data_IF_503437993160
#
_entry.id   IF_503437993160
#
_cell.length_a   1.000
_cell.length_b   1.000
_cell.length_c   1.000
_cell.angle_alpha   90.00
_cell.angle_beta   90.00
_cell.angle_gamma   90.00
#
_symmetry.space_group_name_H-M   'P 1'
#
loop_
_entity.id
_entity.type
_entity.pdbx_description
1 polymer ?
#
# COMPACT_ATOMS: atom_id res chain seq x y z
N UNK A 1 0.31 22.90 25.12
CA UNK A 1 1.82 22.46 24.69
C UNK A 1 1.20 21.97 23.23
N UNK A 2 1.15 22.47 22.32
CA UNK A 2 0.54 21.70 20.83
C UNK A 2 0.69 20.06 20.78
N UNK A 3 -0.02 19.49 21.17
CA UNK A 3 -0.08 18.06 20.73
C UNK A 3 -0.64 17.24 18.98
N UNK A 4 0.07 17.73 18.14
CA UNK A 4 -0.08 17.68 16.46
C UNK A 4 1.44 17.74 15.66
N UNK A 5 1.82 16.63 16.29
CA UNK A 5 3.41 17.06 14.74
C UNK A 5 2.12 17.00 13.44
N UNK A 6 2.90 17.63 12.51
CA UNK A 6 2.80 18.21 11.02
C UNK A 6 2.50 16.93 10.41
N UNK A 7 1.27 16.41 9.78
CA UNK A 7 0.77 15.35 8.89
C UNK A 7 1.30 15.88 7.59
N UNK A 8 2.03 15.76 6.98
CA UNK A 8 2.43 15.73 5.25
C UNK A 8 2.41 14.77 4.44
N UNK A 9 1.65 14.40 3.01
CA UNK A 9 1.76 13.34 2.56
C UNK A 9 2.39 13.71 1.51
N UNK A 10 3.47 11.87 0.94
CA UNK A 10 4.48 12.35 -0.29
C UNK A 10 3.96 11.49 -0.99
N UNK A 11 4.93 11.44 -2.06
CA UNK A 11 4.82 10.18 -3.08
C UNK A 11 5.30 9.16 -2.31
N UNK A 12 4.34 7.95 -2.43
CA UNK A 12 5.09 6.67 -2.19
C UNK A 12 6.04 6.08 -2.97
N UNK A 13 7.07 5.43 -2.12
CA UNK A 13 8.77 4.59 -2.25
C UNK A 13 8.28 2.97 -2.71
N UNK A 14 9.55 2.87 -3.19
CA UNK A 14 9.93 1.11 -3.00
C UNK A 14 10.33 0.84 -2.16
N UNK A 15 10.82 1.54 -0.72
CA UNK A 15 10.43 1.10 0.48
C UNK A 15 9.71 0.99 1.05
N UNK A 16 7.91 1.54 1.19
CA UNK A 16 7.12 1.95 1.87
C UNK A 16 6.04 0.29 1.32
N UNK A 17 6.91 -0.55 0.12
CA UNK A 17 5.69 -1.55 -0.13
C UNK A 17 5.73 -2.64 1.11
N UNK A 18 6.77 -3.04 1.28
CA UNK A 18 7.39 -4.05 2.99
C UNK A 18 5.95 -3.57 3.38
N UNK A 19 5.71 -2.51 4.26
CA UNK A 19 4.70 -1.78 4.73
C UNK A 19 2.91 -1.96 4.51
N UNK A 20 3.42 -2.06 3.21
CA UNK A 20 1.99 -1.88 2.40
C UNK A 20 1.60 -3.54 2.45
N UNK A 21 2.50 -4.39 2.14
CA UNK A 21 2.32 -6.19 1.83
C UNK A 21 1.89 -6.40 3.80
N UNK A 22 2.66 -6.12 4.49
CA UNK A 22 1.83 -6.25 6.10
C UNK A 22 0.61 -5.77 5.81
N UNK A 23 0.19 -4.57 5.61
CA UNK A 23 -1.39 -4.05 5.60
C UNK A 23 -2.21 -5.17 5.03
N UNK A 24 -1.73 -5.40 3.73
CA UNK A 24 -2.94 -6.30 2.67
C UNK A 24 -2.79 -7.55 3.58
N UNK A 25 -1.77 -8.45 4.52
CA UNK A 25 -2.04 -9.46 4.96
C UNK A 25 -2.89 -9.73 6.38
N UNK A 26 -2.89 -8.07 6.57
CA UNK A 26 -4.53 -7.69 8.16
C UNK A 26 -5.58 -8.38 7.79
N UNK A 27 -5.72 -9.82 8.40
CA UNK A 27 -7.56 -10.04 8.60
C UNK A 27 -8.18 -9.32 8.67
N UNK A 28 -8.33 -8.56 9.57
CA UNK A 28 -9.29 -7.15 9.77
C UNK A 28 -9.86 -6.36 8.68
N UNK A 29 -8.04 -5.87 8.41
CA UNK A 29 -7.84 -4.81 7.44
C UNK A 29 -8.92 -5.34 5.87
N UNK A 30 -8.36 -6.84 5.59
CA UNK A 30 -9.14 -7.68 4.41
C UNK A 30 -11.25 -7.89 4.58
N UNK A 31 -11.57 -7.79 5.93
CA UNK A 31 -12.25 -8.02 5.99
C UNK A 31 -13.50 -6.59 5.81
N UNK A 32 -12.97 -5.54 6.63
CA UNK A 32 -13.43 -3.95 6.04
C UNK A 32 -13.50 -3.09 4.80
N UNK A 33 -12.32 -4.10 3.78
CA UNK A 33 -12.18 -3.83 2.33
C UNK A 33 -12.87 -3.38 1.54
N UNK A 34 -13.64 -2.93 0.96
CA UNK A 34 -14.72 -2.84 -0.32
C UNK A 34 -13.94 -3.75 -1.36
N UNK A 35 -12.75 -3.79 -1.93
CA UNK A 35 -11.96 -4.82 -2.50
C UNK A 35 -10.66 -5.03 -2.01
N UNK A 36 -10.49 -6.24 -2.36
CA UNK A 36 -9.48 -7.10 -1.71
C UNK A 36 -8.76 -8.02 -3.22
N UNK A 37 -7.57 -8.24 -3.08
CA UNK A 37 -7.13 -9.60 -3.65
C UNK A 37 -7.82 -10.69 -4.06
N UNK A 38 -7.70 -11.87 -4.87
CA UNK A 38 -8.28 -12.97 -4.71
C UNK A 38 -7.48 -13.62 -3.20
N UNK A 39 -5.81 -13.86 -3.62
CA UNK A 39 -5.27 -14.23 -2.76
C UNK A 39 -4.32 -13.21 -2.18
N UNK A 40 -4.69 -12.72 -0.83
CA UNK A 40 -3.81 -11.54 -0.25
C UNK A 40 -2.66 -12.07 0.15
N UNK A 41 -1.91 -13.13 0.19
CA UNK A 41 -0.60 -13.65 0.47
C UNK A 41 0.12 -13.48 -0.75
N UNK A 42 -0.35 -13.73 -2.35
CA UNK A 42 -0.01 -13.96 -3.39
C UNK A 42 0.94 -12.71 -4.06
N UNK A 43 2.11 -12.60 -3.21
CA UNK A 43 3.49 -11.45 -3.25
C UNK A 43 4.12 -11.26 -4.58
N UNK A 44 3.75 -12.28 -5.06
CA UNK A 44 4.27 -11.87 -7.18
C UNK A 44 3.03 -10.90 -7.57
N UNK A 45 1.99 -11.51 -7.47
CA UNK A 45 1.02 -10.30 -8.04
C UNK A 45 0.74 -9.02 -7.36
N UNK A 46 1.42 -9.04 -5.94
CA UNK A 46 1.39 -7.80 -5.50
C UNK A 46 2.58 -6.80 -6.03
N UNK A 47 3.59 -7.32 -6.36
CA UNK A 47 5.21 -6.85 -6.36
C UNK A 47 4.69 -6.56 -8.11
N UNK A 48 3.45 -7.47 -9.07
CA UNK A 48 3.70 -6.62 -10.34
C UNK A 48 2.98 -5.55 -9.94
N UNK A 49 1.86 -5.52 -9.31
CA UNK A 49 0.98 -4.41 -9.02
C UNK A 49 1.71 -3.12 -8.94
N UNK A 50 2.69 -3.21 -7.72
CA UNK A 50 2.85 -2.28 -7.75
C UNK A 50 4.12 -1.78 -8.40
N UNK A 51 4.98 -2.77 -8.75
CA UNK A 51 5.69 -1.94 -9.92
C UNK A 51 5.37 -1.38 -11.20
N UNK A 52 4.38 -1.79 -11.94
CA UNK A 52 3.55 -1.24 -12.58
C UNK A 52 3.05 0.20 -12.22
N UNK A 53 2.51 0.49 -11.04
CA UNK A 53 1.87 1.72 -10.82
C UNK A 53 3.25 2.28 -10.31
N UNK A 54 4.14 2.00 -10.06
CA UNK A 54 5.34 3.53 -9.40
C UNK A 54 6.74 3.42 -10.54
N UNK A 55 6.36 2.56 -12.06
CA UNK A 55 6.51 3.14 -12.99
C UNK A 55 5.65 3.43 -14.10
N UNK A 56 4.47 3.86 -13.56
CA UNK A 56 3.73 4.93 -14.30
C UNK A 56 3.88 5.94 -14.38
N UNK A 57 3.83 7.02 -15.94
CA UNK A 57 4.27 8.03 -15.78
C UNK A 57 3.03 9.03 -15.57
N UNK A 58 1.59 8.18 -15.24
CA UNK A 58 0.77 9.13 -15.56
C UNK A 58 0.34 9.56 -14.10
N UNK A 59 1.35 8.65 -13.10
CA UNK A 59 0.96 9.07 -11.62
C UNK A 59 1.38 10.52 -11.36
N UNK A 60 1.14 11.50 -11.45
CA UNK A 60 1.50 13.08 -10.80
C UNK A 60 0.49 13.31 -9.85
#
# INVERSE_FOLDING_TARGET
MSRFESITIREVESSDLETFYEHQLDPEAIRMAAFVCEDPKDKVAFDAHWNKILNSSQIT
#
